data_IF_452730891277
#
_entry.id   IF_452730891277
#
_cell.length_a   1.000
_cell.length_b   1.000
_cell.length_c   1.000
_cell.angle_alpha   90.00
_cell.angle_beta   90.00
_cell.angle_gamma   90.00
#
_symmetry.space_group_name_H-M   'P 1'
#
loop_
_entity.id
_entity.type
_entity.pdbx_description
1 polymer ?
#
# COMPACT_ATOMS: atom_id res chain seq x y z
N UNK A 1 5.84 31.05 -43.51
CA UNK A 1 4.63 31.10 -42.58
C UNK A 1 4.85 29.69 -41.91
N UNK A 2 5.78 28.35 -42.58
CA UNK A 2 5.95 27.19 -41.51
C UNK A 2 6.60 27.36 -40.01
N UNK A 3 7.51 28.65 -40.19
CA UNK A 3 7.81 28.30 -38.65
C UNK A 3 7.32 28.64 -37.48
N UNK A 4 6.13 29.50 -37.81
CA UNK A 4 5.20 29.61 -36.50
C UNK A 4 3.91 28.63 -35.87
N UNK A 5 3.78 27.52 -36.99
CA UNK A 5 3.08 25.91 -36.72
C UNK A 5 4.08 25.18 -35.71
N UNK A 6 5.61 25.02 -36.18
CA UNK A 6 6.03 24.42 -35.13
C UNK A 6 6.54 25.13 -33.56
N UNK A 7 6.57 25.98 -33.68
CA UNK A 7 6.64 26.67 -32.15
C UNK A 7 5.14 26.20 -31.04
N UNK A 8 3.80 26.31 -32.06
CA UNK A 8 2.79 26.38 -30.79
C UNK A 8 2.84 25.29 -30.19
N UNK A 9 3.36 23.99 -31.34
CA UNK A 9 2.83 22.46 -31.69
C UNK A 9 4.58 22.28 -30.05
N UNK A 10 5.30 23.04 -30.20
CA UNK A 10 5.86 22.28 -28.99
C UNK A 10 5.80 23.31 -27.70
N UNK A 11 5.23 24.23 -27.68
CA UNK A 11 4.40 24.49 -26.27
C UNK A 11 3.22 24.10 -26.04
N UNK A 12 2.21 23.22 -26.70
CA UNK A 12 1.46 22.43 -26.37
C UNK A 12 1.82 21.67 -25.81
N UNK A 13 2.86 20.97 -26.42
CA UNK A 13 3.46 19.28 -25.39
C UNK A 13 3.81 19.68 -24.41
N UNK A 14 4.41 20.99 -24.22
CA UNK A 14 4.87 21.14 -22.83
C UNK A 14 4.16 21.72 -21.77
N UNK A 15 3.17 21.90 -22.06
CA UNK A 15 1.70 22.40 -20.99
C UNK A 15 0.94 20.78 -21.10
N UNK A 16 1.51 20.02 -21.78
CA UNK A 16 0.72 18.86 -20.90
C UNK A 16 1.42 18.30 -20.23
N UNK A 17 2.52 18.39 -19.81
CA UNK A 17 3.43 18.08 -18.83
C UNK A 17 3.33 18.41 -17.42
N UNK A 18 2.37 19.98 -17.71
CA UNK A 18 2.17 20.91 -16.29
C UNK A 18 0.74 20.08 -15.74
N UNK A 19 -0.17 19.15 -16.61
CA UNK A 19 -1.05 18.81 -15.72
C UNK A 19 -1.57 17.57 -15.51
N UNK A 20 -0.36 16.64 -15.58
CA UNK A 20 0.05 15.21 -15.01
C UNK A 20 -1.13 14.96 -13.51
N UNK A 21 -1.63 14.22 -13.75
CA UNK A 21 -2.85 13.62 -12.45
C UNK A 21 -1.80 12.98 -11.23
N UNK A 22 -2.00 13.85 -9.99
CA UNK A 22 -1.49 13.82 -8.94
C UNK A 22 -1.18 12.03 -8.71
N UNK A 23 -0.04 11.26 -8.45
CA UNK A 23 0.24 10.11 -8.42
C UNK A 23 -0.59 10.01 -6.91
N UNK A 24 -1.32 8.45 -7.33
CA UNK A 24 -1.98 7.66 -5.56
C UNK A 24 -1.79 7.17 -5.06
N UNK A 25 -1.22 7.20 -3.67
CA UNK A 25 -1.02 6.09 -2.53
C UNK A 25 -2.06 6.00 -2.21
N UNK A 26 -2.53 4.26 -2.32
CA UNK A 26 -3.34 3.75 -1.52
C UNK A 26 -2.72 3.36 0.01
N UNK A 27 -3.36 3.29 1.16
CA UNK A 27 -3.04 2.82 2.64
C UNK A 27 -3.98 1.68 2.73
N UNK A 28 -3.39 0.86 3.01
CA UNK A 28 -4.30 -0.51 3.51
C UNK A 28 -3.87 -1.05 5.05
N UNK A 29 -4.86 -0.55 6.03
CA UNK A 29 -5.41 -0.52 7.39
C UNK A 29 -5.83 -1.94 7.40
N UNK A 30 -4.95 -3.15 7.89
CA UNK A 30 -5.34 -4.47 7.89
C UNK A 30 -5.58 -4.96 9.19
N UNK A 31 -4.92 -4.32 10.40
CA UNK A 31 -5.86 -4.57 11.67
C UNK A 31 -5.33 -3.27 12.42
N UNK A 32 -5.70 -3.46 13.74
CA UNK A 32 -5.32 -2.16 14.64
C UNK A 32 -4.54 -2.87 15.57
N UNK A 33 -3.52 -3.43 15.58
CA UNK A 33 -2.77 -4.36 16.37
C UNK A 33 -1.35 -3.06 15.95
N UNK A 34 -1.06 -2.71 17.11
CA UNK A 34 -0.21 -1.00 17.18
C UNK A 34 -0.70 0.23 16.78
N UNK A 35 -1.91 0.31 16.67
CA UNK A 35 -2.71 1.38 16.37
C UNK A 35 -2.21 1.74 14.73
N UNK A 36 -2.31 1.31 14.07
CA UNK A 36 -2.27 1.79 12.36
C UNK A 36 -3.12 2.61 12.19
N UNK A 37 -4.34 2.06 12.15
CA UNK A 37 -5.74 2.93 12.13
C UNK A 37 -5.85 4.64 12.42
N UNK A 38 -4.67 4.88 13.63
CA UNK A 38 -4.38 6.64 14.00
C UNK A 38 -2.92 6.80 13.06
N UNK A 39 -1.97 6.32 13.29
CA UNK A 39 -1.62 6.50 12.39
C UNK A 39 -0.95 6.50 10.76
N UNK A 40 -1.09 5.39 10.20
CA UNK A 40 -1.58 5.66 8.60
C UNK A 40 -2.04 6.59 8.14
N UNK A 41 -3.26 7.48 8.56
CA UNK A 41 -3.88 8.71 8.22
C UNK A 41 -2.93 10.07 8.35
N UNK A 42 -2.06 9.85 9.31
CA UNK A 42 -1.16 11.08 10.16
C UNK A 42 -0.45 10.97 8.67
N UNK A 43 0.07 9.53 8.41
CA UNK A 43 1.04 9.47 7.19
C UNK A 43 0.59 10.12 5.83
N UNK A 44 -0.20 9.55 5.54
CA UNK A 44 -1.29 10.03 4.32
C UNK A 44 -1.22 11.34 3.72
N UNK A 45 -1.74 12.71 5.20
CA UNK A 45 -1.59 13.73 5.03
C UNK A 45 0.03 14.32 5.05
N UNK A 46 1.02 13.78 5.42
CA UNK A 46 2.38 14.05 4.98
C UNK A 46 2.43 13.60 3.32
N UNK A 47 2.30 12.45 3.34
CA UNK A 47 2.47 12.30 1.69
C UNK A 47 1.98 12.93 0.57
N UNK A 48 0.24 13.70 1.30
CA UNK A 48 -0.16 14.97 0.22
C UNK A 48 0.17 15.97 0.01
N UNK A 49 1.08 16.49 1.38
CA UNK A 49 2.34 17.61 1.14
C UNK A 49 3.02 17.21 0.08
N UNK A 50 3.45 16.18 0.18
CA UNK A 50 4.51 15.88 -1.15
C UNK A 50 4.07 15.81 -2.68
N UNK A 51 2.94 16.37 -2.62
CA UNK A 51 2.03 16.33 -3.86
C UNK A 51 1.08 14.77 -4.19
N UNK A 52 1.18 14.09 -3.61
CA UNK A 52 0.44 12.29 -3.72
C UNK A 52 -1.38 13.03 -3.28
N UNK A 53 -2.35 12.24 -4.23
CA UNK A 53 -3.31 11.95 -4.08
C UNK A 53 -3.49 10.88 -3.15
N UNK A 54 -4.30 10.51 -2.05
CA UNK A 54 -4.32 9.48 -0.79
C UNK A 54 -5.48 8.78 -0.83
N UNK A 55 -5.62 7.72 -0.85
CA UNK A 55 -6.87 6.74 0.17
C UNK A 55 -6.73 6.26 1.39
N UNK A 56 -6.82 5.93 2.03
CA UNK A 56 -6.94 5.49 3.47
C UNK A 56 -8.03 4.24 3.17
N UNK A 57 -7.61 2.63 3.50
CA UNK A 57 -8.52 1.90 3.57
C UNK A 57 -8.14 1.73 5.06
N UNK A 58 -9.48 2.15 6.01
CA UNK A 58 -9.15 2.32 7.49
C UNK A 58 -11.01 2.16 7.97
N UNK A 59 -10.66 0.32 8.27
CA UNK A 59 -12.06 0.15 8.37
C UNK A 59 -12.62 0.51 10.09
N UNK A 60 -13.39 0.87 10.95
CA UNK A 60 -13.87 1.17 12.33
C UNK A 60 -13.61 -0.56 13.00
N UNK A 61 -13.82 -1.42 12.37
CA UNK A 61 -13.73 -2.80 12.86
C UNK A 61 -11.95 -2.92 12.60
N UNK A 62 -11.45 -3.87 13.74
CA UNK A 62 -10.39 -4.47 13.30
C UNK A 62 -10.27 -5.75 12.44
N UNK A 63 -9.77 -5.43 11.37
CA UNK A 63 -9.75 -6.37 10.21
C UNK A 63 -9.25 -7.84 10.22
N UNK A 64 -8.14 -7.93 11.32
CA UNK A 64 -7.31 -9.22 11.70
C UNK A 64 -8.63 -9.84 12.71
N UNK A 65 -9.27 -9.50 13.14
CA UNK A 65 -10.47 -10.34 13.95
C UNK A 65 -11.59 -10.71 13.21
N UNK A 66 -11.96 -9.47 12.12
CA UNK A 66 -13.33 -9.45 11.69
C UNK A 66 -13.51 -10.15 10.47
N UNK A 67 -14.35 -11.11 10.28
CA UNK A 67 -14.58 -11.49 9.06
C UNK A 67 -15.06 -10.81 7.62
N UNK A 68 -15.68 -9.28 7.83
CA UNK A 68 -15.81 -8.49 6.58
C UNK A 68 -14.59 -8.35 6.32
N UNK A 69 -13.25 -8.69 6.39
CA UNK A 69 -12.12 -8.07 6.16
C UNK A 69 -12.04 -6.86 5.80
N UNK A 70 -11.60 -5.96 4.24
CA UNK A 70 -11.28 -4.96 4.14
C UNK A 70 -12.07 -4.42 2.95
N UNK A 71 -12.83 -3.01 3.22
CA UNK A 71 -13.87 -2.38 2.58
C UNK A 71 -13.03 -1.58 1.14
N UNK A 72 -13.17 -1.38 0.21
CA UNK A 72 -13.10 -0.41 -0.69
C UNK A 72 -11.57 -0.81 -1.34
N UNK A 73 -11.17 -2.07 -1.54
CA UNK A 73 -10.19 -2.61 -1.88
C UNK A 73 -9.78 -2.49 -3.23
N UNK A 74 -10.80 -2.30 -4.42
CA UNK A 74 -11.13 -1.50 -5.55
C UNK A 74 -10.22 -0.40 -5.80
N UNK A 75 -10.05 0.61 -5.17
CA UNK A 75 -9.03 1.30 -4.79
C UNK A 75 -8.02 1.03 -5.52
N UNK A 76 -7.09 -0.14 -5.18
CA UNK A 76 -5.88 -0.38 -5.40
C UNK A 76 -5.30 -0.02 -7.17
N UNK A 77 -6.39 -0.76 -7.65
CA UNK A 77 -6.81 -0.58 -9.31
C UNK A 77 -6.40 1.00 -9.92
N UNK A 78 -6.24 1.78 -9.40
CA UNK A 78 -5.99 3.04 -9.57
C UNK A 78 -4.46 3.30 -8.52
N UNK A 79 -3.98 3.00 -7.88
CA UNK A 79 -2.89 3.10 -7.33
C UNK A 79 -1.54 3.11 -8.39
N UNK A 80 -0.95 4.29 -7.47
CA UNK A 80 0.52 4.16 -8.39
C UNK A 80 1.72 3.49 -7.45
N UNK A 81 1.31 3.87 -5.73
CA UNK A 81 2.00 3.14 -4.97
C UNK A 81 1.02 2.53 -3.75
N UNK A 82 1.18 1.96 -3.39
CA UNK A 82 0.20 1.12 -2.43
C UNK A 82 1.16 0.41 -0.74
N UNK A 83 0.67 0.92 -0.19
CA UNK A 83 1.19 0.71 1.33
C UNK A 83 0.56 0.05 2.22
N UNK A 84 0.93 -0.93 2.68
CA UNK A 84 0.41 -1.77 3.73
C UNK A 84 0.75 -1.83 5.21
N UNK A 85 -0.33 -2.21 5.90
CA UNK A 85 0.00 -2.21 7.08
C UNK A 85 -1.38 -3.39 7.60
N UNK A 86 -0.83 -4.41 7.47
CA UNK A 86 -1.58 -5.94 7.85
C UNK A 86 -0.91 -6.47 8.78
N UNK A 87 -1.73 -7.21 9.25
CA UNK A 87 -1.43 -8.60 10.02
C UNK A 87 -2.16 -9.63 10.66
N UNK A 88 -1.83 -10.71 10.08
CA UNK A 88 -2.89 -11.78 10.12
C UNK A 88 -4.08 -12.38 9.44
N UNK A 89 -4.31 -11.16 8.72
CA UNK A 89 -5.12 -11.02 7.62
C UNK A 89 -5.98 -11.93 7.06
N UNK A 90 -7.33 -12.16 6.79
CA UNK A 90 -7.67 -13.47 6.18
C UNK A 90 -9.05 -12.48 5.45
N UNK A 91 -8.76 -12.22 4.27
CA UNK A 91 -9.71 -12.08 3.40
C UNK A 91 -10.70 -12.78 2.57
N UNK A 92 -11.54 -13.05 1.56
CA UNK A 92 -12.17 -13.85 1.06
C UNK A 92 -11.57 -13.43 -0.82
N UNK A 93 -12.07 -14.72 -1.46
CA UNK A 93 -10.91 -14.16 -2.95
C UNK A 93 -11.51 -12.77 -4.27
N UNK A 94 -12.65 -12.40 -3.14
CA UNK A 94 -12.96 -11.53 -4.10
C UNK A 94 -12.38 -10.27 -3.71
N UNK A 95 -11.80 -10.21 -2.37
CA UNK A 95 -10.82 -8.96 -1.95
C UNK A 95 -9.66 -8.83 -2.23
N UNK A 96 -8.88 -10.47 -2.16
CA UNK A 96 -7.90 -10.52 -2.76
C UNK A 96 -7.61 -10.42 -3.66
N UNK A 97 -8.38 -10.39 -4.65
CA UNK A 97 -8.18 -10.52 -6.31
C UNK A 97 -7.67 -8.99 -6.61
N UNK A 98 -7.94 -7.91 -5.94
CA UNK A 98 -8.01 -6.76 -6.03
C UNK A 98 -6.61 -6.18 -5.61
N UNK A 99 -5.54 -6.94 -4.26
CA UNK A 99 -4.43 -7.02 -3.75
C UNK A 99 -3.72 -7.72 -5.24
N UNK A 100 -3.98 -8.97 -5.48
CA UNK A 100 -3.29 -9.77 -6.47
C UNK A 100 -2.73 -9.10 -8.00
N UNK A 101 -4.03 -8.19 -8.42
CA UNK A 101 -4.04 -7.34 -9.61
C UNK A 101 -3.20 -6.40 -9.15
N UNK A 102 -3.22 -5.30 -8.00
CA UNK A 102 -2.05 -4.53 -8.05
C UNK A 102 -0.57 -5.61 -8.00
N UNK A 103 -0.47 -6.52 -7.13
CA UNK A 103 0.69 -6.79 -7.10
C UNK A 103 1.57 -7.59 -8.42
N UNK A 104 0.54 -8.01 -9.50
CA UNK A 104 0.71 -8.21 -11.07
C UNK A 104 0.97 -6.99 -11.76
N UNK A 105 0.77 -5.86 -11.67
CA UNK A 105 0.88 -4.49 -11.96
C UNK A 105 2.43 -4.18 -12.42
N UNK A 106 3.13 -4.97 -11.22
CA UNK A 106 4.72 -4.65 -11.26
C UNK A 106 4.59 -2.81 -10.51
N UNK A 107 3.52 -2.34 -10.20
CA UNK A 107 4.01 -1.30 -9.50
C UNK A 107 4.03 -0.97 -8.11
N UNK A 108 5.05 -0.13 -6.98
CA UNK A 108 5.60 -0.19 -6.06
C UNK A 108 5.14 -0.61 -5.01
N UNK A 109 5.23 -0.93 -3.71
CA UNK A 109 4.64 -1.43 -2.88
C UNK A 109 5.35 -1.14 -1.25
N UNK A 110 5.04 -0.94 -0.80
CA UNK A 110 5.56 -0.62 0.89
C UNK A 110 4.77 -1.32 1.90
N UNK A 111 5.66 -2.28 2.82
CA UNK A 111 4.86 -2.84 4.17
C UNK A 111 5.74 -1.92 4.93
N UNK A 112 5.13 -1.86 6.05
CA UNK A 112 5.47 -1.97 7.46
C UNK A 112 5.07 -2.44 8.65
N UNK A 113 6.07 -2.67 9.19
CA UNK A 113 6.01 -3.47 10.67
C UNK A 113 5.60 -4.74 10.01
N UNK A 114 4.07 -5.19 10.13
CA UNK A 114 3.85 -6.41 11.07
C UNK A 114 3.11 -7.35 9.58
N UNK A 115 3.63 -6.16 8.22
CA UNK A 115 3.01 -6.83 6.69
C UNK A 115 3.87 -8.31 6.72
N UNK A 116 4.93 -8.41 7.08
CA UNK A 116 5.98 -9.66 6.78
C UNK A 116 5.15 -10.65 6.95
N UNK A 117 4.38 -10.72 8.48
CA UNK A 117 3.28 -11.89 8.54
C UNK A 117 1.87 -11.23 8.07
N UNK A 118 1.85 -10.75 7.19
CA UNK A 118 0.32 -10.09 6.76
C UNK A 118 -1.13 -11.02 6.37
N UNK A 119 -0.94 -12.02 6.30
CA UNK A 119 -2.04 -12.75 6.27
C UNK A 119 -1.67 -13.90 7.37
N UNK A 120 -3.01 -15.05 7.41
CA UNK A 120 -3.11 -15.85 8.04
C UNK A 120 -4.42 -16.87 7.92
N UNK A 121 -4.36 -17.19 6.39
CA UNK A 121 -5.00 -18.62 5.87
C UNK A 121 -5.23 -19.82 6.51
N UNK A 122 -6.33 -20.51 7.14
CA UNK A 122 -5.85 -21.85 7.48
C UNK A 122 -5.09 -22.57 6.81
N UNK A 123 -4.77 -23.60 7.77
CA UNK A 123 -3.94 -24.81 6.87
C UNK A 123 -5.22 -25.39 5.75
N UNK A 124 -4.32 -25.83 4.41
CA UNK A 124 -5.14 -26.34 3.88
C UNK A 124 -5.92 -25.37 2.71
N UNK A 125 -5.67 -24.13 3.12
CA UNK A 125 -6.97 -23.22 2.65
C UNK A 125 -6.01 -22.78 1.11
N UNK A 126 -6.12 -22.32 0.00
CA UNK A 126 -5.89 -22.23 -1.40
C UNK A 126 -4.96 -21.10 -1.14
N UNK A 127 -5.50 -20.05 -0.31
CA UNK A 127 -4.50 -18.78 -0.01
C UNK A 127 -3.31 -19.35 1.44
N UNK A 128 -2.97 -19.98 1.77
CA UNK A 128 -2.23 -20.40 2.14
C UNK A 128 -1.05 -19.50 2.24
N UNK A 129 -0.52 -19.99 0.98
CA UNK A 129 0.84 -19.20 0.58
C UNK A 129 0.92 -18.02 0.74
N UNK A 130 0.29 -17.18 1.20
CA UNK A 130 -0.25 -16.18 1.30
C UNK A 130 0.67 -15.80 2.46
N UNK A 131 0.54 -16.50 3.49
CA UNK A 131 0.88 -16.45 5.13
C UNK A 131 2.46 -15.83 5.40
N UNK A 132 3.12 -16.60 4.39
CA UNK A 132 4.86 -16.33 4.02
C UNK A 132 5.06 -15.80 2.75
N UNK A 133 4.35 -16.06 2.05
CA UNK A 133 4.58 -15.13 0.32
C UNK A 133 4.46 -14.13 0.60
N UNK A 134 3.46 -13.44 0.98
CA UNK A 134 3.51 -11.59 1.07
C UNK A 134 4.83 -10.70 1.59
N UNK A 135 5.58 -11.23 2.91
CA UNK A 135 7.12 -11.05 3.17
C UNK A 135 7.59 -11.44 2.76
N UNK A 136 8.08 -12.50 1.69
CA UNK A 136 9.27 -13.31 1.56
C UNK A 136 8.90 -13.00 -0.06
N UNK A 137 8.01 -13.02 -0.57
CA UNK A 137 8.15 -12.90 -2.38
C UNK A 137 7.33 -11.25 -2.89
N UNK A 138 6.89 -10.64 -1.93
CA UNK A 138 6.26 -9.03 -2.56
C UNK A 138 7.63 -8.08 -1.48
N UNK A 139 7.46 -8.54 -0.25
CA UNK A 139 8.41 -7.08 0.61
C UNK A 139 9.84 -7.33 0.88
N UNK A 140 10.70 -8.61 -0.03
CA UNK A 140 11.87 -9.32 0.17
C UNK A 140 12.07 -9.55 1.31
N UNK A 141 11.06 -9.67 2.75
CA UNK A 141 12.17 -10.35 3.56
C UNK A 141 10.97 -11.09 4.30
N UNK A 142 10.88 -12.28 4.82
CA UNK A 142 10.10 -13.12 5.68
C UNK A 142 10.33 -13.01 6.89
N UNK A 143 9.14 -12.85 7.34
CA UNK A 143 8.71 -12.64 9.20
C UNK A 143 9.23 -14.29 9.41
N UNK A 144 10.65 -14.05 10.13
CA UNK A 144 11.19 -15.38 11.23
C UNK A 144 10.73 -15.27 12.59
N UNK A 145 11.39 -14.08 13.02
CA UNK A 145 10.68 -13.72 14.68
C UNK A 145 11.04 -12.38 15.14
N UNK A 146 10.48 -12.01 16.47
CA UNK A 146 10.89 -10.58 16.66
C UNK A 146 10.98 -10.80 18.16
N UNK A 147 12.07 -10.08 18.40
CA UNK A 147 12.48 -9.77 19.82
C UNK A 147 12.14 -9.14 20.50
N UNK A 148 11.74 -9.11 21.59
CA UNK A 148 10.52 -8.71 22.91
C UNK A 148 11.78 -8.01 23.81
N UNK A 149 11.27 -6.48 24.09
CA UNK A 149 12.01 -5.64 25.16
C UNK A 149 11.80 -4.20 24.07
N UNK A 150 12.37 -3.19 24.68
CA UNK A 150 12.68 -1.81 24.29
C UNK A 150 13.92 -1.97 23.35
N UNK A 151 13.41 -1.52 21.99
CA UNK A 151 14.24 -0.98 21.04
C UNK A 151 14.81 0.63 21.35
N UNK A 152 16.18 0.69 21.55
CA UNK A 152 16.72 2.22 21.20
C UNK A 152 17.23 2.34 19.83
N UNK A 153 16.38 3.43 18.96
CA UNK A 153 17.19 4.11 17.72
C UNK A 153 18.35 4.95 18.02
N UNK A 154 19.46 5.28 17.17
CA UNK A 154 20.08 6.34 17.20
C UNK A 154 20.43 6.36 15.88
N UNK A 155 19.73 7.99 15.70
CA UNK A 155 20.07 8.85 14.78
C UNK A 155 21.30 9.27 14.29
N UNK A 156 21.92 8.77 13.04
CA UNK A 156 23.29 8.77 13.00
C UNK A 156 23.65 10.36 11.97
N UNK A 157 23.83 11.75 12.18
CA UNK A 157 23.81 12.86 11.56
C UNK A 157 24.95 12.44 10.26
N UNK A 158 24.46 12.24 8.84
CA UNK A 158 24.90 12.26 7.75
C UNK A 158 25.22 13.23 7.16
#
# INVERSE_FOLDING_TARGET
MIFKLFFLSFFACALSFLHGEKPHAVFVVGTHHYSPQKSMPMLASEIERLGFKTTVINPDWDPEKDKRGLPVLEALKKADLAIFYTRFLKIDDQQLVHITDYLKSGKPVVGFRTSTHGFNYPDEHPNQKWNDGFGRDVLGSPYLIHLSGPTRLKVEEG
#
